data_IF_363561473476
#
_entry.id   IF_363561473476
#
_cell.length_a   1.000
_cell.length_b   1.000
_cell.length_c   1.000
_cell.angle_alpha   90.00
_cell.angle_beta   90.00
_cell.angle_gamma   90.00
#
_symmetry.space_group_name_H-M   'P 1'
#
loop_
_entity.id
_entity.type
_entity.pdbx_description
1 polymer ?
#
# COMPACT_ATOMS: atom_id res chain seq x y z
N UNK A 1 -20.51 -16.12 -7.71
CA UNK A 1 -19.66 -15.29 -7.99
C UNK A 1 -18.38 -15.69 -8.16
N UNK A 2 -17.08 -15.06 -8.98
CA UNK A 2 -15.57 -15.05 -9.27
C UNK A 2 -14.98 -14.64 -7.82
N UNK A 3 -14.68 -15.45 -6.57
CA UNK A 3 -13.86 -14.63 -5.57
C UNK A 3 -12.82 -13.67 -6.93
N UNK A 4 -12.49 -12.52 -6.43
CA UNK A 4 -11.76 -11.72 -6.84
C UNK A 4 -10.49 -11.98 -6.18
N UNK A 5 -9.17 -12.36 -6.63
CA UNK A 5 -8.67 -12.17 -5.47
C UNK A 5 -7.50 -11.02 -5.04
N UNK A 6 -7.20 -11.07 -3.45
CA UNK A 6 -6.60 -9.97 -3.52
C UNK A 6 -4.75 -9.54 -3.67
N UNK A 7 -4.79 -8.63 -4.14
CA UNK A 7 -3.23 -8.03 -4.68
C UNK A 7 -2.32 -8.18 -3.48
N UNK A 8 -1.15 -8.51 -3.99
CA UNK A 8 -0.36 -8.76 -2.62
C UNK A 8 0.98 -7.90 -3.38
N UNK A 9 1.51 -7.05 -2.38
CA UNK A 9 2.60 -5.57 -2.90
C UNK A 9 3.09 -5.35 -1.86
N UNK A 10 4.82 -4.77 -1.77
CA UNK A 10 5.45 -4.32 -1.02
C UNK A 10 6.14 -3.31 -2.30
N UNK A 11 6.30 -1.62 -1.84
CA UNK A 11 7.20 -1.06 -2.45
C UNK A 11 7.10 0.03 -1.73
N UNK A 12 8.07 0.99 -2.26
CA UNK A 12 8.62 2.36 -2.15
C UNK A 12 8.05 3.32 -3.09
N UNK A 13 7.39 3.92 -2.66
CA UNK A 13 6.64 5.10 -3.48
C UNK A 13 7.52 6.34 -3.44
N UNK A 14 7.62 6.92 -4.31
CA UNK A 14 7.92 8.25 -4.07
C UNK A 14 6.67 9.21 -4.47
N UNK A 15 6.69 10.15 -3.78
CA UNK A 15 5.75 11.12 -3.72
C UNK A 15 6.28 12.61 -3.87
N UNK A 16 6.04 12.90 -5.24
CA UNK A 16 6.84 14.18 -5.63
C UNK A 16 6.62 15.08 -5.21
N UNK A 17 5.72 15.51 -4.72
CA UNK A 17 5.03 16.80 -4.07
C UNK A 17 4.55 15.73 -2.17
N UNK A 18 5.11 16.27 -1.17
CA UNK A 18 5.83 16.91 -0.83
C UNK A 18 7.38 16.28 -0.84
N UNK A 19 7.95 15.37 -1.82
CA UNK A 19 8.80 14.86 -1.83
C UNK A 19 9.16 14.09 -0.65
N UNK A 20 8.26 13.03 -0.33
CA UNK A 20 9.03 11.97 0.28
C UNK A 20 8.86 10.41 -0.19
N UNK A 21 9.15 9.53 0.08
CA UNK A 21 9.16 8.15 0.04
C UNK A 21 8.17 6.86 0.61
N UNK A 22 7.18 7.09 0.67
CA UNK A 22 5.80 6.18 1.00
C UNK A 22 6.15 4.87 0.94
N UNK A 23 6.08 4.25 2.35
CA UNK A 23 6.44 2.48 2.13
C UNK A 23 5.24 2.34 2.13
N UNK A 24 4.39 1.34 0.97
CA UNK A 24 3.22 0.90 1.05
C UNK A 24 3.03 -0.96 0.75
N UNK A 25 2.58 -0.79 1.56
CA UNK A 25 2.34 -2.78 1.92
C UNK A 25 1.21 -3.25 1.64
N UNK A 26 0.76 -3.95 1.16
CA UNK A 26 -0.45 -4.56 0.84
C UNK A 26 -0.72 -6.33 1.08
N UNK A 27 -1.66 -6.73 2.01
CA UNK A 27 -1.96 -7.83 2.17
C UNK A 27 -0.55 -8.95 2.45
N UNK A 28 0.43 -8.53 3.21
CA UNK A 28 1.61 -9.28 3.55
C UNK A 28 1.71 -9.79 4.73
N UNK A 29 2.17 -11.06 5.67
CA UNK A 29 2.53 -10.78 6.62
C UNK A 29 3.34 -10.01 7.53
N UNK A 30 3.54 -10.21 9.06
CA UNK A 30 4.53 -9.44 9.34
C UNK A 30 6.08 -9.98 9.59
N UNK A 31 6.41 -10.75 9.06
CA UNK A 31 7.52 -11.42 8.35
C UNK A 31 8.14 -10.68 6.89
N UNK A 32 7.13 -10.98 5.81
CA UNK A 32 7.22 -10.80 4.71
C UNK A 32 7.26 -9.31 4.78
N UNK A 33 6.86 -8.39 5.74
CA UNK A 33 7.40 -6.84 5.80
C UNK A 33 8.50 -6.43 6.60
N UNK A 34 8.84 -7.16 7.75
CA UNK A 34 9.65 -7.07 8.05
C UNK A 34 11.20 -7.65 7.11
N UNK A 35 11.16 -8.37 6.26
CA UNK A 35 12.28 -8.63 5.72
C UNK A 35 12.37 -7.82 4.40
N UNK A 36 11.26 -7.06 3.81
CA UNK A 36 10.88 -6.10 3.00
C UNK A 36 11.92 -4.86 3.00
N UNK A 37 11.62 -4.42 4.52
CA UNK A 37 11.75 -3.04 4.95
C UNK A 37 13.15 -3.36 5.41
N UNK A 38 14.20 -4.51 6.15
CA UNK A 38 15.53 -4.70 6.36
C UNK A 38 15.75 -4.54 4.58
N UNK A 39 15.60 -4.93 3.61
CA UNK A 39 16.00 -5.02 1.90
C UNK A 39 16.32 -3.55 1.77
N UNK A 40 15.33 -2.56 2.19
CA UNK A 40 15.57 -1.23 2.19
C UNK A 40 16.50 -0.51 2.84
N UNK A 41 17.22 -1.32 4.02
CA UNK A 41 18.23 -0.33 5.11
C UNK A 41 17.18 0.46 5.97
N UNK A 42 15.77 0.33 6.40
CA UNK A 42 15.38 0.58 7.44
C UNK A 42 15.61 -0.38 8.76
N UNK A 43 16.33 0.67 9.79
CA UNK A 43 16.73 0.39 10.73
C UNK A 43 15.72 -0.72 11.78
N UNK A 44 16.40 -1.49 12.41
CA UNK A 44 15.41 -2.05 13.88
C UNK A 44 14.48 -1.86 13.95
N UNK A 45 14.76 -0.70 14.95
CA UNK A 45 14.31 0.46 15.76
C UNK A 45 12.45 0.66 15.06
N UNK A 46 12.69 0.93 13.87
CA UNK A 46 11.75 1.24 12.74
C UNK A 46 11.26 0.47 12.68
N UNK A 47 11.65 -0.89 12.48
CA UNK A 47 11.21 -2.28 12.01
C UNK A 47 10.20 -2.86 13.16
N UNK A 48 10.86 -2.63 14.41
CA UNK A 48 9.79 -3.51 15.87
C UNK A 48 8.84 -2.18 16.38
N UNK A 49 8.97 -1.28 15.43
CA UNK A 49 7.71 -0.09 16.06
C UNK A 49 6.93 -0.73 15.10
N UNK A 50 6.93 -0.99 14.10
CA UNK A 50 5.86 -1.47 12.93
C UNK A 50 5.71 -2.87 13.32
N UNK A 51 5.91 -3.59 13.57
CA UNK A 51 5.59 -4.87 14.31
C UNK A 51 4.93 -4.71 14.96
N UNK A 52 4.84 -4.20 16.20
CA UNK A 52 4.05 -3.69 17.14
C UNK A 52 2.77 -3.38 16.71
N UNK A 53 2.94 -2.19 16.26
CA UNK A 53 1.66 -1.67 15.37
C UNK A 53 0.74 -2.91 14.74
N UNK A 54 1.02 -3.61 13.71
CA UNK A 54 0.99 -4.53 12.57
C UNK A 54 -0.14 -5.82 13.43
N UNK A 55 0.90 -6.30 14.74
CA UNK A 55 0.01 -6.96 15.92
C UNK A 55 -1.17 -6.39 16.46
N UNK A 56 -1.11 -4.78 16.85
CA UNK A 56 -2.29 -4.30 17.98
C UNK A 56 -3.37 -3.80 16.80
N UNK A 57 -2.99 -3.15 15.98
CA UNK A 57 -4.06 -2.99 14.34
C UNK A 57 -5.06 -4.18 14.29
N UNK A 58 -6.71 -3.81 14.99
CA UNK A 58 -7.55 -3.97 14.22
C UNK A 58 -8.17 -3.42 12.96
N UNK A 59 -7.60 -2.56 11.97
CA UNK A 59 -8.09 -2.00 11.05
C UNK A 59 -7.60 -2.57 9.53
N UNK A 60 -8.97 -2.17 8.84
CA UNK A 60 -8.16 -2.77 7.17
C UNK A 60 -6.99 -1.71 6.82
N UNK A 61 -6.94 -0.72 7.42
CA UNK A 61 -5.31 -0.10 6.87
C UNK A 61 -4.87 0.86 7.95
N UNK A 62 -3.69 1.48 8.06
CA UNK A 62 -3.10 2.33 8.83
C UNK A 62 -2.10 3.04 7.89
N UNK A 63 -2.06 4.75 8.43
CA UNK A 63 -0.53 5.01 8.00
C UNK A 63 0.01 5.62 9.68
N UNK A 64 1.40 5.60 9.62
CA UNK A 64 2.07 5.71 10.64
C UNK A 64 3.54 6.41 10.24
N UNK A 65 4.35 6.85 11.11
CA UNK A 65 5.25 7.57 10.69
C UNK A 65 6.58 6.94 11.91
N UNK A 66 7.61 6.71 11.90
CA UNK A 66 8.11 6.22 13.04
C UNK A 66 9.60 7.34 13.23
N UNK A 67 10.12 7.00 14.45
CA UNK A 67 10.99 7.75 14.80
C UNK A 67 12.12 8.62 13.72
N UNK A 68 12.53 7.75 13.10
CA UNK A 68 13.38 7.79 12.25
C UNK A 68 12.99 8.40 10.51
N UNK A 69 11.84 9.35 10.70
CA UNK A 69 10.46 10.23 9.67
C UNK A 69 10.57 9.04 8.51
N UNK A 70 10.53 7.41 9.26
CA UNK A 70 10.04 6.47 7.69
C UNK A 70 8.19 7.06 7.58
N UNK A 71 7.73 6.89 6.35
CA UNK A 71 6.32 7.13 6.62
C UNK A 71 5.88 5.70 5.91
N UNK A 72 4.99 5.34 6.54
CA UNK A 72 4.70 3.76 6.86
C UNK A 72 3.18 3.44 6.38
N UNK A 73 2.61 2.89 5.35
CA UNK A 73 1.35 2.71 4.93
C UNK A 73 1.20 1.50 4.32
N UNK A 74 0.40 0.70 5.05
CA UNK A 74 -0.18 -0.40 5.35
C UNK A 74 -1.77 -1.02 5.03
N UNK A 75 -2.17 -1.38 3.80
CA UNK A 75 -3.77 -2.20 4.12
C UNK A 75 -3.67 -3.73 4.08
N UNK A 76 -4.89 -4.40 5.00
CA UNK A 76 -4.79 -5.01 5.06
C UNK A 76 -5.18 -6.04 3.84
N UNK A 77 -6.03 -5.70 3.20
CA UNK A 77 -6.58 -6.42 1.72
C UNK A 77 -6.49 -4.91 1.02
N UNK A 78 -6.39 -6.04 -0.46
CA UNK A 78 -6.96 -4.75 -1.69
C UNK A 78 -7.24 -5.60 -2.77
N UNK A 79 -9.05 -5.91 -3.11
CA UNK A 79 -9.55 -7.09 -3.65
C UNK A 79 -10.01 -6.24 -4.84
N UNK A 80 -10.20 -4.12 -5.11
CA UNK A 80 -10.60 -3.50 -6.08
C UNK A 80 -11.75 -3.29 -6.38
N UNK A 81 -12.77 -3.46 -5.06
CA UNK A 81 -13.46 -3.01 -3.95
C UNK A 81 -13.69 -1.68 -3.96
N UNK A 82 -15.13 -1.23 -3.65
CA UNK A 82 -14.88 0.18 -3.47
C UNK A 82 -14.95 0.59 -2.16
N UNK A 83 -14.97 -0.53 -1.26
CA UNK A 83 -14.39 -0.58 0.14
C UNK A 83 -12.91 -0.60 0.51
N UNK A 84 -12.05 -1.14 -0.61
CA UNK A 84 -10.61 -0.69 -0.99
C UNK A 84 -10.44 0.35 -1.18
N UNK A 85 -10.94 1.42 -2.24
CA UNK A 85 -11.09 2.16 -2.12
C UNK A 85 -11.39 3.60 -0.70
N UNK A 86 -12.10 3.46 -0.53
CA UNK A 86 -12.55 3.77 0.87
C UNK A 86 -11.36 3.56 1.93
N UNK A 87 -10.63 2.81 2.12
CA UNK A 87 -9.93 2.52 3.17
C UNK A 87 -8.33 3.12 2.34
N UNK A 88 -7.84 3.34 1.57
CA UNK A 88 -6.86 3.72 0.56
C UNK A 88 -6.99 5.24 0.98
N UNK A 89 -8.55 5.78 0.79
CA UNK A 89 -9.03 7.30 0.90
C UNK A 89 -8.28 7.95 2.06
N UNK A 90 -8.89 7.00 2.75
CA UNK A 90 -8.68 7.52 4.12
C UNK A 90 -7.48 7.10 4.78
N UNK A 91 -6.41 6.41 4.51
CA UNK A 91 -4.96 6.07 4.40
C UNK A 91 -4.51 7.67 4.18
N UNK A 92 -4.62 7.98 2.91
CA UNK A 92 -4.17 8.76 2.24
C UNK A 92 -4.13 10.31 3.06
N UNK A 93 -5.92 10.37 3.53
CA UNK A 93 -5.85 11.70 4.26
C UNK A 93 -5.11 11.87 5.66
N UNK A 94 -5.23 10.49 6.41
CA UNK A 94 -4.09 10.72 7.63
C UNK A 94 -2.55 10.94 6.88
N UNK A 95 -1.79 10.53 5.97
CA UNK A 95 -0.62 11.16 5.72
C UNK A 95 -0.69 12.74 5.17
N UNK A 96 -1.49 12.88 4.64
CA UNK A 96 -1.51 14.22 4.07
C UNK A 96 -1.57 15.15 5.26
N UNK A 97 -2.33 14.50 6.08
CA UNK A 97 -2.91 15.60 7.28
C UNK A 97 -1.46 15.83 7.89
N UNK A 98 -0.51 14.42 8.49
CA UNK A 98 0.59 14.72 9.04
C UNK A 98 1.61 15.44 8.36
N UNK A 99 1.95 15.12 6.94
CA UNK A 99 2.51 16.00 5.53
C UNK A 99 2.26 17.20 6.18
N UNK A 100 1.05 18.05 5.90
CA UNK A 100 0.59 19.43 6.27
C UNK A 100 0.87 19.77 7.36
N UNK A 101 0.91 19.29 8.45
CA UNK A 101 1.25 19.75 9.94
C UNK A 101 3.18 19.90 10.16
N UNK A 102 3.40 18.61 9.37
CA UNK A 102 5.22 18.35 9.33
C UNK A 102 5.78 19.32 8.81
N UNK A 103 5.23 19.89 7.54
CA UNK A 103 5.67 21.14 6.85
C UNK A 103 5.28 21.98 6.50
N UNK A 104 4.31 22.43 7.79
CA UNK A 104 3.81 23.72 7.64
C UNK A 104 2.47 24.30 6.98
N UNK A 105 2.34 23.41 6.42
CA UNK A 105 1.37 23.97 5.18
C UNK A 105 -0.14 23.51 5.91
N UNK A 106 -0.21 23.10 6.81
CA UNK A 106 -1.57 22.52 7.34
C UNK A 106 -3.01 23.69 7.12
N UNK A 107 -2.85 24.66 6.95
CA UNK A 107 -3.28 25.97 6.80
C UNK A 107 -3.74 25.94 5.29
N UNK A 108 -3.14 25.63 4.50
CA UNK A 108 -3.64 25.67 2.91
C UNK A 108 -4.33 24.35 2.52
N UNK A 109 -5.35 24.51 2.57
CA UNK A 109 -6.82 23.50 2.46
C UNK A 109 -6.94 23.45 0.75
N UNK A 110 -6.21 24.21 -0.19
CA UNK A 110 -6.21 23.69 -1.71
C UNK A 110 -4.88 23.19 -1.82
N UNK A 111 -4.22 23.33 -1.02
CA UNK A 111 -2.24 22.61 -1.20
C UNK A 111 -2.89 21.34 -1.26
N UNK A 112 -3.73 21.29 0.34
CA UNK A 112 -3.78 19.66 0.96
C UNK A 112 -4.98 19.24 -0.08
N UNK A 113 -5.79 19.64 -0.44
CA UNK A 113 -6.60 18.88 -1.10
C UNK A 113 -5.95 18.42 -2.43
N UNK A 114 -5.25 18.76 -3.20
CA UNK A 114 -4.18 18.87 -4.30
C UNK A 114 -3.45 17.65 -4.23
N UNK A 115 -2.62 17.65 -2.55
CA UNK A 115 -1.54 16.60 -2.38
C UNK A 115 -2.17 15.16 -2.20
N UNK A 116 -3.62 15.25 -1.43
CA UNK A 116 -4.23 14.14 -1.61
C UNK A 116 -4.73 13.63 -2.17
N UNK A 117 -5.71 14.23 -3.48
CA UNK A 117 -5.96 13.80 -4.66
C UNK A 117 -4.71 13.07 -5.32
N UNK A 118 -3.56 13.70 -5.45
CA UNK A 118 -2.28 13.46 -6.49
C UNK A 118 -2.04 12.27 -5.73
N UNK A 119 -2.10 12.08 -4.98
CA UNK A 119 -1.18 10.71 -3.90
C UNK A 119 -2.48 9.50 -3.80
N UNK A 120 -3.45 10.20 -3.89
CA UNK A 120 -4.62 8.54 -3.61
C UNK A 120 -4.79 8.54 -5.16
N UNK A 121 -4.52 9.13 -6.37
CA UNK A 121 -4.47 8.92 -7.60
C UNK A 121 -3.23 7.85 -7.54
N UNK A 122 -2.28 8.67 -7.76
CA UNK A 122 -0.93 7.75 -7.86
C UNK A 122 -1.08 6.33 -7.07
N UNK A 123 -1.14 6.05 -5.40
CA UNK A 123 -1.14 4.80 -5.34
C UNK A 123 -2.48 4.28 -5.47
N UNK A 124 -3.51 4.26 -6.11
CA UNK A 124 -4.89 3.78 -6.40
C UNK A 124 -3.96 3.21 -8.13
N UNK A 125 -3.47 4.00 -9.27
CA UNK A 125 -2.86 3.49 -10.25
C UNK A 125 -1.98 2.12 -9.39
N UNK A 126 -1.05 2.84 -8.70
CA UNK A 126 -0.09 1.38 -8.31
C UNK A 126 -0.57 0.18 -8.09
N UNK A 127 -1.79 0.42 -7.06
CA UNK A 127 -2.03 -1.02 -6.62
C UNK A 127 -3.25 -1.56 -7.96
N UNK A 128 -3.70 -1.00 -8.95
CA UNK A 128 -4.54 -1.27 -9.57
C UNK A 128 -3.76 -2.15 -10.96
N UNK A 129 -2.38 -1.38 -11.00
CA UNK A 129 -1.68 -2.40 -12.54
C UNK A 129 -0.93 -3.47 -11.63
N UNK A 130 -1.06 -3.71 -10.24
CA UNK A 130 -0.23 -5.01 -9.83
C UNK A 130 -1.94 -6.10 -10.10
N UNK A 131 -3.04 -5.44 -9.77
CA UNK A 131 -4.00 -6.45 -10.05
C UNK A 131 -4.08 -7.16 -11.23
N UNK A 132 -3.92 -6.11 -12.41
CA UNK A 132 -4.16 -6.17 -13.67
C UNK A 132 -2.89 -7.06 -13.57
N UNK A 133 -2.00 -7.03 -13.40
CA UNK A 133 -0.51 -7.90 -14.10
C UNK A 133 -0.98 -9.37 -12.96
N UNK A 134 -1.28 -9.62 -11.75
CA UNK A 134 -1.89 -10.68 -11.31
C UNK A 134 -2.77 -11.54 -12.39
N UNK A 135 -3.92 -10.81 -12.49
CA UNK A 135 -4.90 -11.32 -13.18
C UNK A 135 -4.63 -11.81 -14.92
N UNK A 136 -3.84 -11.12 -15.07
CA UNK A 136 -3.13 -11.36 -16.69
C UNK A 136 -2.28 -12.81 -16.17
N UNK A 137 -1.61 -13.12 -15.26
CA UNK A 137 -0.79 -14.14 -15.08
C UNK A 137 -1.62 -15.53 -14.84
N UNK A 138 -2.80 -15.54 -14.07
CA UNK A 138 -3.82 -16.29 -13.62
C UNK A 138 -3.85 -16.62 -14.74
N UNK A 139 -4.62 -15.76 -15.94
CA UNK A 139 -5.43 -16.19 -17.45
C UNK A 139 -4.73 -17.22 -17.93
N UNK A 140 -3.30 -17.07 -18.35
CA UNK A 140 -2.22 -17.23 -18.56
C UNK A 140 -1.96 -19.17 -17.80
N UNK A 141 -1.97 -18.99 -17.35
CA UNK A 141 -1.78 -20.25 -15.61
C UNK A 141 -2.84 -21.47 -16.23
N UNK A 142 -4.56 -20.52 -16.26
CA UNK A 142 -5.39 -21.14 -16.09
C UNK A 142 -5.64 -21.98 -18.00
N UNK A 143 -5.07 -21.41 -19.31
CA UNK A 143 -4.83 -21.76 -20.43
C UNK A 143 -3.89 -22.87 -20.43
N UNK A 144 -2.70 -22.82 -20.02
CA UNK A 144 -1.62 -23.90 -19.99
C UNK A 144 -1.86 -25.23 -19.25
N UNK A 145 -3.08 -25.29 -18.22
CA UNK A 145 -3.71 -26.54 -17.55
C UNK A 145 -4.73 -27.02 -18.68
N UNK A 146 -5.32 -26.17 -18.97
CA UNK A 146 -6.17 -26.60 -19.99
C UNK A 146 -5.61 -27.45 -21.58
N UNK A 147 -4.86 -27.07 -21.90
CA UNK A 147 -3.98 -27.21 -23.09
C UNK A 147 -3.11 -29.10 -22.43
N UNK A 148 -3.04 -29.31 -21.34
CA UNK A 148 -2.50 -30.54 -21.01
C UNK A 148 -3.48 -31.41 -20.67
N UNK A 149 -4.97 -31.32 -20.58
CA UNK A 149 -5.63 -32.44 -20.41
C UNK A 149 -6.26 -32.58 -21.72
N UNK A 150 -5.81 -32.73 -23.35
CA UNK A 150 -6.08 -33.47 -24.52
C UNK A 150 -5.14 -34.28 -24.61
N UNK A 151 -4.79 -35.20 -24.09
CA UNK A 151 -3.63 -36.01 -24.13
C UNK A 151 -3.75 -37.40 -23.17
N UNK A 152 -5.00 -38.42 -23.49
CA UNK A 152 -5.23 -39.79 -22.89
C UNK A 152 -6.77 -40.09 -24.12
#
# INVERSE_FOLDING_TARGET
MKQSKSISYCGVVAIDVPQVNLYLVVNKSVEQIKEFLKKQGVVKASIDTIERELKEADSDGFFMRTSEDLRFMYLKECTGTWQDLDVLNHETFHFVDFESEYRMFAKESEFKAYLHEATFRKLRKILFNEKDKMDKKIKHMVCKTKGKKKKK
#
